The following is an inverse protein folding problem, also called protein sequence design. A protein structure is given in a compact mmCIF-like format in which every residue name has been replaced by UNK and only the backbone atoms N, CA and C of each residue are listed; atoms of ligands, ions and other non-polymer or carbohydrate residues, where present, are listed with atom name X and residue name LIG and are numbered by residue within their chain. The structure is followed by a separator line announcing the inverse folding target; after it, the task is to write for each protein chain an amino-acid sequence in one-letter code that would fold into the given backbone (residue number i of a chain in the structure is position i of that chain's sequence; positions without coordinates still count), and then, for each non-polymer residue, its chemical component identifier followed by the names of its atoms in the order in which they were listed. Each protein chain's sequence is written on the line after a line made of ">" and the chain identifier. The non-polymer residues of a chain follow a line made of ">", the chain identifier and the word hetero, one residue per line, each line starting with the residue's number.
data_IF_831232725462
#
_entry.id   IF_831232725462
#
_cell.length_a   1.000
_cell.length_b   1.000
_cell.length_c   1.000
_cell.angle_alpha   90.00
_cell.angle_beta   90.00
_cell.angle_gamma   90.00
#
_symmetry.space_group_name_H-M   'P 1'
#
loop_
_entity.id
_entity.type
_entity.pdbx_description
1 polymer ?
#
# COMPACT_ATOMS: atom_id res chain seq x y z
N UNK A 1 7.60 -50.30 15.12
CA UNK A 1 7.88 -49.01 15.40
C UNK A 1 8.28 -47.77 14.64
N UNK A 2 7.20 -47.75 13.43
CA UNK A 2 7.93 -46.54 11.93
C UNK A 2 6.83 -45.97 11.71
N UNK A 3 5.81 -45.30 12.71
CA UNK A 3 4.97 -43.99 11.89
C UNK A 3 5.14 -43.15 12.59
N UNK A 4 6.27 -42.96 13.75
CA UNK A 4 5.94 -41.95 14.65
C UNK A 4 6.97 -40.50 14.42
N UNK A 5 7.74 -40.73 14.11
CA UNK A 5 9.13 -39.55 13.35
C UNK A 5 8.90 -39.12 12.20
N UNK A 6 7.70 -39.87 11.43
CA UNK A 6 7.69 -39.13 9.77
C UNK A 6 6.83 -37.94 10.14
N UNK A 7 5.18 -38.55 10.68
CA UNK A 7 4.30 -37.90 11.15
C UNK A 7 4.75 -36.17 11.88
N UNK A 8 5.51 -36.60 12.83
CA UNK A 8 6.26 -35.74 14.03
C UNK A 8 6.53 -33.97 12.50
N UNK A 9 7.96 -35.22 11.61
CA UNK A 9 8.40 -34.65 11.05
C UNK A 9 7.79 -33.89 9.98
N UNK A 10 6.67 -34.40 8.70
CA UNK A 10 5.73 -33.84 8.32
C UNK A 10 5.03 -32.49 9.13
N UNK A 11 4.68 -32.85 10.03
CA UNK A 11 4.18 -31.58 10.93
C UNK A 11 4.95 -30.09 11.03
N UNK A 12 6.12 -30.73 11.49
CA UNK A 12 7.33 -29.42 11.83
C UNK A 12 7.81 -28.92 10.39
N UNK A 13 7.97 -29.83 9.22
CA UNK A 13 7.88 -29.00 7.81
C UNK A 13 7.02 -28.22 7.48
N UNK A 14 5.45 -28.69 7.80
CA UNK A 14 4.44 -27.97 7.06
C UNK A 14 3.99 -26.97 8.49
N UNK A 15 4.52 -26.87 9.04
CA UNK A 15 4.57 -25.71 10.32
C UNK A 15 5.54 -24.86 10.07
N UNK A 16 6.87 -25.26 9.44
CA UNK A 16 8.01 -24.13 9.21
C UNK A 16 7.47 -23.62 7.98
N UNK A 17 6.85 -24.50 6.85
CA UNK A 17 6.20 -24.17 5.38
C UNK A 17 5.29 -22.75 5.45
N UNK A 18 4.64 -22.89 7.00
CA UNK A 18 3.10 -21.81 7.20
C UNK A 18 3.95 -20.58 7.35
N UNK A 19 4.79 -20.59 8.24
CA UNK A 19 5.66 -19.42 8.98
C UNK A 19 6.35 -18.70 7.94
N UNK A 20 7.15 -19.41 6.47
CA UNK A 20 7.46 -18.85 5.69
C UNK A 20 6.71 -17.87 4.57
N UNK A 21 4.93 -18.02 5.10
CA UNK A 21 4.05 -17.57 3.91
C UNK A 21 3.30 -16.24 4.01
N UNK A 22 3.82 -15.84 5.98
CA UNK A 22 3.40 -14.69 6.47
C UNK A 22 4.24 -13.26 6.52
N UNK A 23 4.87 -13.07 5.38
CA UNK A 23 5.71 -11.71 5.24
C UNK A 23 4.78 -10.57 3.67
N UNK A 24 3.29 -10.65 4.12
CA UNK A 24 2.50 -9.28 3.06
C UNK A 24 2.74 -7.91 4.11
N UNK A 25 3.71 -7.57 4.30
CA UNK A 25 3.30 -5.76 4.68
C UNK A 25 3.04 -4.86 3.22
N UNK A 26 2.05 -5.61 2.51
CA UNK A 26 1.64 -4.30 1.51
C UNK A 26 0.40 -3.58 1.79
N UNK A 27 0.52 -2.26 2.23
CA UNK A 27 -0.61 -1.36 2.19
C UNK A 27 -1.79 -1.28 1.45
N UNK A 28 -1.27 -0.90 0.09
CA UNK A 28 -1.92 -0.65 -1.03
C UNK A 28 -1.97 -1.36 -2.24
N UNK A 29 -2.71 -0.83 -3.55
CA UNK A 29 -2.52 -1.00 -4.37
C UNK A 29 -3.01 -2.92 -4.85
N UNK A 30 -2.17 -2.74 -6.27
CA UNK A 30 -3.16 -4.58 -6.61
C UNK A 30 -2.04 -5.70 -5.60
N UNK A 31 -1.32 -5.43 -4.79
CA UNK A 31 -0.47 -6.40 -3.72
C UNK A 31 -1.87 -6.75 -2.30
N UNK A 32 -2.47 -5.21 -2.55
CA UNK A 32 -3.46 -5.00 -1.45
C UNK A 32 -5.00 -5.22 -1.68
N UNK A 33 -4.92 -5.57 -2.43
CA UNK A 33 -6.44 -5.98 -3.20
C UNK A 33 -6.97 -4.36 -3.33
N UNK A 34 -6.52 -3.51 -4.09
CA UNK A 34 -6.76 -2.24 -4.87
C UNK A 34 -6.68 -1.31 -3.49
N UNK A 35 -6.98 -1.50 -2.45
CA UNK A 35 -6.73 -0.79 -0.81
C UNK A 35 -5.74 0.34 -1.48
N UNK A 36 -6.30 1.93 -1.20
CA UNK A 36 -5.80 2.68 -1.04
C UNK A 36 -4.99 2.93 0.64
N UNK A 37 -4.06 4.03 0.01
CA UNK A 37 -3.33 4.48 1.10
C UNK A 37 -4.26 5.95 2.01
N UNK A 38 -4.18 5.52 3.15
CA UNK A 38 -5.03 6.26 4.41
C UNK A 38 -4.07 7.94 4.32
N UNK A 39 -4.54 9.09 4.42
CA UNK A 39 -3.88 10.77 4.38
C UNK A 39 -3.35 10.92 3.01
N UNK A 40 -4.27 10.57 2.00
CA UNK A 40 -3.76 10.13 0.64
C UNK A 40 -2.61 9.77 0.76
N UNK A 41 -1.79 9.27 0.83
CA UNK A 41 -0.27 9.30 0.92
C UNK A 41 -0.69 8.46 -1.05
N UNK A 42 0.83 8.16 -1.41
CA UNK A 42 0.93 7.49 -2.51
C UNK A 42 1.46 6.09 -2.31
N UNK A 43 0.46 5.50 -3.42
CA UNK A 43 0.73 3.97 -3.22
C UNK A 43 1.90 3.82 -4.47
N UNK A 44 3.22 3.35 -3.47
CA UNK A 44 4.39 2.76 -4.52
C UNK A 44 4.25 1.48 -5.46
N UNK A 45 5.04 1.77 -6.22
CA UNK A 45 4.68 0.06 -6.91
C UNK A 45 5.00 -1.20 -6.34
N UNK A 46 5.12 -0.70 -5.46
CA UNK A 46 5.31 -2.15 -4.36
C UNK A 46 4.61 -2.42 -3.36
N UNK A 47 3.48 -1.70 -3.78
CA UNK A 47 2.17 -1.54 -2.49
C UNK A 47 2.50 -0.76 -1.17
N UNK A 48 3.45 -0.08 -1.12
CA UNK A 48 3.44 0.88 0.03
C UNK A 48 3.17 1.84 0.00
N UNK A 49 2.82 2.62 0.88
CA UNK A 49 2.36 4.15 1.07
C UNK A 49 3.04 5.30 1.66
N UNK A 50 3.35 6.68 1.10
CA UNK A 50 4.61 7.24 1.29
C UNK A 50 4.26 8.63 0.40
N UNK A 51 4.96 9.53 1.04
CA UNK A 51 4.59 10.90 0.21
C UNK A 51 5.72 11.11 -0.72
N UNK A 52 7.04 10.42 -0.57
CA UNK A 52 8.16 10.46 -1.33
C UNK A 52 8.66 10.26 -3.05
N UNK A 53 9.42 10.70 -3.83
CA UNK A 53 9.66 10.19 -5.14
C UNK A 53 9.43 8.81 -5.53
N UNK A 54 9.82 8.01 -4.32
CA UNK A 54 10.13 6.71 -3.98
C UNK A 54 8.70 5.90 -4.08
N UNK A 55 7.68 6.60 -3.41
CA UNK A 55 5.74 6.27 -3.64
C UNK A 55 5.35 6.62 -4.49
N UNK A 56 5.29 7.95 -5.17
CA UNK A 56 4.79 8.84 -6.07
C UNK A 56 5.19 8.77 -7.26
N UNK A 57 6.65 8.46 -7.66
CA UNK A 57 7.28 8.10 -8.71
C UNK A 57 6.79 7.46 -9.88
N UNK A 58 7.81 6.99 -10.58
CA UNK A 58 7.58 5.68 -11.50
C UNK A 58 6.58 4.65 -11.02
N UNK A 59 5.96 4.10 -11.67
CA UNK A 59 4.98 3.31 -11.51
C UNK A 59 4.69 3.08 -9.99
N UNK A 60 3.86 4.51 -9.53
CA UNK A 60 2.82 5.11 -8.64
C UNK A 60 1.76 3.90 -9.22
N UNK A 61 0.68 3.37 -8.17
CA UNK A 61 -0.92 3.18 -8.24
C UNK A 61 -1.82 3.44 -7.81
N UNK A 62 -1.69 4.42 -7.25
CA UNK A 62 -2.54 5.31 -6.70
C UNK A 62 -2.11 7.18 -5.67
N UNK A 63 -3.06 7.80 -5.96
CA UNK A 63 -2.33 9.04 -5.13
C UNK A 63 -1.45 9.82 -5.84
N UNK A 64 -0.66 9.41 -7.06
CA UNK A 64 0.78 9.99 -7.37
C UNK A 64 0.76 11.32 -7.75
N UNK A 65 -0.14 11.86 -7.86
CA UNK A 65 0.18 13.48 -8.11
C UNK A 65 0.37 14.42 -7.17
N UNK A 66 0.74 13.38 -5.58
CA UNK A 66 1.17 14.59 -4.21
C UNK A 66 3.16 15.17 -5.12
N UNK A 67 3.70 14.24 -5.70
CA UNK A 67 5.17 14.73 -5.72
C UNK A 67 5.55 15.92 -6.29
N UNK A 68 4.39 16.55 -7.33
CA UNK A 68 5.02 18.44 -7.66
C UNK A 68 5.12 19.69 -6.89
N UNK A 69 5.19 19.26 -5.64
CA UNK A 69 5.61 20.22 -4.35
C UNK A 69 6.02 19.88 -3.17
N UNK A 70 7.17 19.30 -3.08
CA UNK A 70 7.74 19.36 -1.46
C UNK A 70 9.30 19.59 -1.95
N UNK A 71 9.94 20.85 -2.15
CA UNK A 71 11.25 21.26 -1.79
C UNK A 71 11.36 22.05 -0.78
N UNK A 72 10.12 22.01 0.13
CA UNK A 72 10.34 23.35 1.36
C UNK A 72 9.01 22.66 2.04
N UNK A 73 9.42 22.17 3.20
CA UNK A 73 8.58 21.49 4.42
C UNK A 73 7.80 22.69 4.67
N UNK A 74 6.79 22.06 5.29
CA UNK A 74 5.84 22.98 6.11
C UNK A 74 5.21 24.20 5.74
N UNK A 75 3.84 23.73 4.72
CA UNK A 75 3.13 24.22 4.24
C UNK A 75 1.64 23.91 3.63
N UNK A 76 0.38 23.09 3.70
CA UNK A 76 -0.71 23.35 3.28
C UNK A 76 -0.63 24.68 2.15
N UNK A 77 -0.97 24.70 1.11
CA UNK A 77 -1.55 25.69 -0.07
C UNK A 77 -2.46 24.36 -0.58
N UNK A 78 -3.64 24.99 -0.19
CA UNK A 78 -4.74 24.23 -0.87
C UNK A 78 -5.15 25.95 -1.61
N UNK A 79 -4.87 25.19 -3.10
CA UNK A 79 -5.69 26.40 -4.02
C UNK A 79 -6.55 25.82 -4.76
N UNK A 80 -7.56 26.27 -3.76
CA UNK A 80 -9.11 26.23 -4.83
C UNK A 80 -9.49 25.85 -5.62
N UNK A 81 -9.35 24.50 -5.30
CA UNK A 81 -11.19 24.08 -6.32
C UNK A 81 -12.10 23.87 -5.15
N UNK A 82 -13.13 25.09 -4.97
CA UNK A 82 -13.86 25.25 -4.78
C UNK A 82 -14.89 23.83 -4.37
N UNK A 83 -15.63 24.00 -3.02
CA UNK A 83 -16.79 22.67 -2.60
C UNK A 83 -17.80 23.72 -3.77
N UNK A 84 -17.84 24.02 -5.12
CA UNK A 84 -18.86 24.42 -5.50
C UNK A 84 -20.31 23.55 -5.52
N UNK A 85 -21.08 23.71 -4.75
CA UNK A 85 -22.22 23.46 -4.36
C UNK A 85 -23.22 24.47 -5.15
N UNK A 86 -23.08 24.30 -6.28
CA UNK A 86 -24.04 25.06 -7.21
C UNK A 86 -25.14 23.67 -8.07
N UNK A 87 -26.16 23.81 -7.43
CA UNK A 87 -27.67 23.70 -8.17
C UNK A 87 -27.28 24.13 -10.04
N UNK A 88 -27.52 23.48 -10.85
CA UNK A 88 -27.87 23.62 -12.56
C UNK A 88 -29.05 23.15 -12.94
N UNK A 89 -29.82 23.89 -13.18
CA UNK A 89 -31.03 23.29 -13.82
C UNK A 89 -30.92 22.46 -15.24
N UNK A 90 -31.28 20.86 -15.25
CA UNK A 90 -32.06 20.44 -16.37
C UNK A 90 -32.77 19.36 -16.17
#
# INVERSE_FOLDING_TARGET
>A
REGKTTKFQVVILVLLALLLTTTSAQNCGRQAGGRACANRLCCSQYGYCGSTRAYCGVGCQSNCGRYATDTTGEGENVNNDEHNNNGGPN
#
